data_IF_760467148344
#
_entry.id   IF_760467148344
#
_cell.length_a   1.000
_cell.length_b   1.000
_cell.length_c   1.000
_cell.angle_alpha   90.00
_cell.angle_beta   90.00
_cell.angle_gamma   90.00
#
_symmetry.space_group_name_H-M   'P 1'
#
loop_
_entity.id
_entity.type
_entity.pdbx_description
1 polymer ?
#
# COMPACT_ATOMS: atom_id res chain seq x y z
N UNK A 1 -38.93 -5.90 -0.31
CA UNK A 1 -37.31 -6.35 -0.16
C UNK A 1 -36.94 -5.52 -0.98
N UNK A 2 -35.78 -4.41 0.01
CA UNK A 2 -34.96 -3.34 -0.97
C UNK A 2 -34.03 -4.50 -1.81
N UNK A 3 -33.57 -3.60 -2.74
CA UNK A 3 -32.15 -3.94 -3.65
C UNK A 3 -31.22 -3.25 -3.28
N UNK A 4 -29.68 -3.90 -3.05
CA UNK A 4 -28.82 -3.65 -2.20
C UNK A 4 -27.80 -3.57 -3.31
N UNK A 5 -26.65 -2.63 -3.72
CA UNK A 5 -25.77 -3.13 -4.79
C UNK A 5 -24.24 -3.18 -3.54
N UNK A 6 -23.54 -4.24 -4.16
CA UNK A 6 -22.49 -4.58 -2.84
C UNK A 6 -21.20 -4.63 -3.69
N UNK A 7 -20.50 -3.45 -3.75
CA UNK A 7 -19.31 -3.64 -4.20
C UNK A 7 -18.09 -4.17 -3.38
N UNK A 8 -17.25 -4.58 -3.44
CA UNK A 8 -16.34 -5.34 -2.43
C UNK A 8 -14.96 -5.74 -3.84
N UNK A 9 -13.66 -4.84 -2.81
CA UNK A 9 -12.10 -5.26 -3.59
C UNK A 9 -11.52 -6.07 -2.82
N UNK A 10 -11.33 -6.98 -3.18
CA UNK A 10 -9.73 -7.81 -3.10
C UNK A 10 -8.75 -7.67 -3.32
N UNK A 11 -8.04 -7.54 -2.01
CA UNK A 11 -6.33 -6.63 -1.76
C UNK A 11 -5.60 -7.91 -1.54
N UNK A 12 -4.93 -8.36 -2.15
CA UNK A 12 -4.35 -9.51 -1.67
C UNK A 12 -3.12 -9.67 -0.68
N UNK A 13 -2.61 -8.24 -0.44
CA UNK A 13 -1.78 -8.12 0.47
C UNK A 13 -1.80 -6.38 0.75
N UNK A 14 -1.92 -5.30 2.11
CA UNK A 14 -1.79 -4.11 2.10
C UNK A 14 -1.11 -3.90 3.38
N UNK A 15 0.36 -2.67 3.11
CA UNK A 15 0.47 -2.04 4.49
C UNK A 15 -0.16 -0.82 4.47
N UNK A 16 -0.62 -1.12 6.23
CA UNK A 16 -1.12 0.44 6.28
C UNK A 16 -0.96 0.48 7.48
N UNK A 17 0.54 1.40 7.67
CA UNK A 17 1.25 1.88 8.57
C UNK A 17 2.21 3.64 8.82
N UNK A 18 2.56 3.63 9.29
CA UNK A 18 3.22 4.72 9.32
C UNK A 18 4.41 4.17 10.15
N UNK A 19 4.86 3.10 10.96
CA UNK A 19 5.88 2.69 11.72
C UNK A 19 6.89 1.87 10.72
N UNK A 20 7.30 2.83 9.94
CA UNK A 20 8.50 2.32 8.72
C UNK A 20 9.46 1.04 9.74
N UNK A 21 9.45 -0.35 8.79
CA UNK A 21 10.74 -1.37 9.93
C UNK A 21 12.00 -0.91 8.97
N UNK A 22 11.67 0.23 8.12
CA UNK A 22 13.58 -0.03 7.28
C UNK A 22 13.63 2.10 7.45
N UNK A 23 14.81 2.03 8.47
CA UNK A 23 15.30 4.03 7.99
C UNK A 23 16.79 3.91 8.01
N UNK A 24 16.74 4.58 6.65
CA UNK A 24 18.16 4.72 6.24
C UNK A 24 18.75 5.74 6.94
N UNK A 25 20.66 5.31 7.05
CA UNK A 25 21.03 6.24 8.01
C UNK A 25 21.11 7.66 8.14
N UNK A 26 21.43 8.40 9.25
CA UNK A 26 20.96 9.57 9.68
C UNK A 26 19.37 10.01 8.97
N UNK A 27 18.65 9.41 8.84
CA UNK A 27 17.19 9.75 8.58
C UNK A 27 16.35 9.99 10.55
N UNK A 28 16.07 11.87 10.09
CA UNK A 28 15.73 12.24 11.57
C UNK A 28 14.29 11.34 12.35
N UNK A 29 14.26 11.15 13.10
CA UNK A 29 12.84 10.71 13.86
C UNK A 29 12.79 11.81 14.64
N UNK A 30 11.73 12.17 14.17
CA UNK A 30 10.93 13.34 15.78
C UNK A 30 9.37 13.47 15.92
N UNK A 31 9.26 13.07 16.85
CA UNK A 31 8.47 12.73 17.80
C UNK A 31 7.36 13.87 18.25
N UNK A 32 6.49 13.94 18.08
CA UNK A 32 5.29 15.62 18.43
C UNK A 32 4.00 14.31 18.98
N UNK A 33 3.99 14.31 20.19
CA UNK A 33 2.53 12.83 20.87
C UNK A 33 2.93 11.85 20.08
N UNK A 34 1.96 11.42 19.63
CA UNK A 34 1.57 10.19 18.68
C UNK A 34 2.14 10.60 17.05
N UNK A 35 2.63 11.62 16.89
CA UNK A 35 3.05 12.08 15.39
C UNK A 35 4.13 11.99 15.00
N UNK A 36 4.81 10.72 13.82
CA UNK A 36 6.33 11.08 13.83
C UNK A 36 6.47 11.63 12.65
N UNK A 37 7.63 12.45 12.54
CA UNK A 37 7.65 13.25 11.34
C UNK A 37 9.40 12.43 10.85
N UNK A 38 9.83 12.35 9.61
CA UNK A 38 11.00 12.11 9.53
C UNK A 38 11.64 13.02 8.14
N UNK A 39 12.88 13.60 8.84
CA UNK A 39 13.86 14.26 8.67
C UNK A 39 14.59 13.62 7.57
N UNK A 40 14.96 14.59 6.01
CA UNK A 40 15.79 13.97 5.79
C UNK A 40 17.69 13.81 5.92
N UNK A 41 18.75 13.68 4.96
CA UNK A 41 20.09 12.64 5.97
C UNK A 41 20.57 13.34 4.53
N UNK A 42 21.92 14.16 5.07
CA UNK A 42 23.67 14.16 4.10
C UNK A 42 23.53 12.21 3.83
N UNK A 43 24.68 12.46 2.71
CA UNK A 43 24.52 13.09 1.67
C UNK A 43 23.38 13.97 0.75
N UNK A 44 22.53 12.72 0.49
CA UNK A 44 20.94 12.73 -0.12
C UNK A 44 20.30 11.72 0.18
N UNK A 45 19.09 11.73 -0.39
CA UNK A 45 18.39 10.26 -0.65
C UNK A 45 18.26 9.45 0.74
N UNK A 46 18.20 10.16 2.05
CA UNK A 46 17.48 9.68 3.17
C UNK A 46 15.88 9.14 2.71
N UNK A 47 15.72 8.28 3.43
CA UNK A 47 14.35 7.29 3.22
C UNK A 47 13.75 6.44 4.32
N UNK A 48 12.50 6.38 4.72
CA UNK A 48 12.21 4.98 5.06
C UNK A 48 11.00 4.13 4.51
N UNK A 49 11.12 2.95 4.88
CA UNK A 49 11.17 1.99 3.67
C UNK A 49 9.99 0.56 4.45
N UNK A 50 9.07 -0.38 4.21
CA UNK A 50 8.76 -1.10 4.24
C UNK A 50 9.33 -2.27 3.09
N UNK A 51 9.97 -3.50 3.70
CA UNK A 51 10.06 -4.91 2.90
C UNK A 51 8.85 -5.03 1.89
N UNK A 52 8.84 -5.05 0.22
CA UNK A 52 7.83 -6.40 -0.26
C UNK A 52 8.78 -7.96 0.44
N UNK A 53 7.95 -8.49 1.39
CA UNK A 53 8.30 -9.25 1.85
C UNK A 53 7.69 -10.35 1.14
N UNK A 54 8.93 -11.36 0.93
CA UNK A 54 8.98 -12.40 -0.48
C UNK A 54 7.77 -13.63 -0.39
N UNK A 55 6.89 -13.71 0.91
CA UNK A 55 5.59 -14.03 0.78
C UNK A 55 4.98 -13.75 -0.36
N UNK A 56 4.94 -15.11 -1.71
CA UNK A 56 4.34 -15.41 -2.62
C UNK A 56 3.18 -14.44 -3.27
N UNK A 57 2.55 -13.54 -2.54
CA UNK A 57 0.98 -13.32 -2.73
C UNK A 57 1.58 -11.64 -4.09
N UNK A 58 2.50 -11.24 -4.15
CA UNK A 58 2.48 -10.18 -4.59
C UNK A 58 3.83 -10.60 -6.01
N UNK A 59 4.50 -11.67 -5.74
CA UNK A 59 5.24 -11.74 -7.13
C UNK A 59 5.16 -12.18 -8.56
N UNK A 60 2.85 -12.33 -8.02
CA UNK A 60 2.63 -12.42 -9.17
C UNK A 60 2.02 -10.85 -9.34
N UNK A 61 2.04 -9.67 -8.86
CA UNK A 61 0.78 -8.82 -9.01
C UNK A 61 1.93 -7.72 -9.89
N UNK A 62 1.03 -7.50 -10.93
CA UNK A 62 1.21 -6.63 -12.27
C UNK A 62 1.11 -4.91 -11.71
N UNK A 63 0.79 -4.72 -10.36
CA UNK A 63 0.02 -3.38 -9.88
C UNK A 63 0.51 -2.87 -8.72
N UNK A 64 0.82 -1.83 -8.58
CA UNK A 64 1.55 -1.18 -6.98
C UNK A 64 0.42 -0.04 -7.16
N UNK A 65 -0.22 0.15 -6.14
CA UNK A 65 -0.87 1.51 -5.63
C UNK A 65 -0.23 1.71 -4.67
N UNK A 66 0.14 3.15 -4.64
CA UNK A 66 0.77 3.38 -3.08
C UNK A 66 -0.22 4.97 -2.80
N UNK A 67 -0.66 4.81 -1.87
CA UNK A 67 -1.23 6.28 -1.40
C UNK A 67 -0.48 6.99 0.33
N UNK A 68 0.15 8.15 0.24
CA UNK A 68 0.54 8.66 1.13
C UNK A 68 -0.77 9.26 1.99
N UNK A 69 -1.47 9.54 2.95
CA UNK A 69 -1.80 10.83 3.63
C UNK A 69 -0.56 11.24 4.61
N UNK A 70 -0.49 12.74 4.27
CA UNK A 70 0.11 13.51 5.52
C UNK A 70 0.30 14.81 5.33
N UNK A 71 1.65 15.52 5.88
CA UNK A 71 1.73 16.48 5.09
C UNK A 71 3.54 16.50 5.31
N UNK A 72 3.88 17.97 4.72
CA UNK A 72 5.17 17.56 4.64
C UNK A 72 6.03 19.37 4.43
N UNK A 73 7.18 19.89 4.92
CA UNK A 73 7.47 20.92 4.92
C UNK A 73 9.00 20.40 3.73
N UNK A 74 9.05 21.07 2.28
CA UNK A 74 10.05 20.40 1.83
C UNK A 74 10.64 21.59 0.96
N UNK A 75 12.22 21.58 0.73
CA UNK A 75 12.91 22.08 0.06
C UNK A 75 12.57 21.91 -1.80
N UNK A 76 12.25 23.12 -2.13
CA UNK A 76 11.86 23.26 -3.95
C UNK A 76 13.07 22.84 -4.26
N UNK A 77 12.80 22.07 -5.48
CA UNK A 77 14.17 21.38 -6.20
C UNK A 77 14.75 20.29 -5.82
N UNK A 78 14.69 19.63 -4.17
CA UNK A 78 14.92 18.11 -3.56
C UNK A 78 13.80 16.94 -4.01
N UNK A 79 14.22 16.09 -3.56
CA UNK A 79 13.21 15.06 -4.64
C UNK A 79 12.97 14.16 -3.55
N UNK A 80 11.62 14.55 -2.09
CA UNK A 80 11.28 13.69 -1.31
C UNK A 80 9.66 13.43 -1.76
N UNK A 81 9.40 11.81 -1.43
CA UNK A 81 7.70 11.74 -2.14
C UNK A 81 8.07 10.14 -2.03
N UNK A 82 7.11 9.63 -3.01
CA UNK A 82 6.96 8.08 -2.84
C UNK A 82 7.65 7.07 -4.17
N UNK A 83 8.50 6.20 -3.20
CA UNK A 83 9.58 5.65 -3.64
C UNK A 83 9.40 4.21 -3.77
N UNK A 84 9.72 3.26 -4.98
CA UNK A 84 9.87 2.25 -5.18
C UNK A 84 11.47 1.95 -5.49
N UNK A 85 12.32 0.43 -4.92
CA UNK A 85 13.31 0.42 -4.63
C UNK A 85 13.63 -1.13 -4.98
N UNK A 86 14.73 -1.45 -6.19
CA UNK A 86 14.85 -2.71 -6.42
C UNK A 86 16.31 -3.03 -6.91
N UNK A 87 16.70 -4.09 -7.00
CA UNK A 87 17.73 -4.61 -7.85
C UNK A 87 18.82 -4.59 -6.44
N UNK A 88 19.81 -4.32 -6.47
CA UNK A 88 20.92 -4.60 -5.35
C UNK A 88 20.98 -3.47 -4.82
N UNK A 89 19.87 -2.87 -4.08
CA UNK A 89 19.50 -1.78 -3.45
C UNK A 89 19.75 -2.26 -1.83
N UNK A 90 20.73 -1.56 -1.04
CA UNK A 90 21.22 -1.08 0.20
C UNK A 90 20.12 -0.59 1.33
N UNK A 91 19.67 -0.75 1.97
CA UNK A 91 18.01 -0.31 2.26
C UNK A 91 18.69 0.38 3.53
N UNK A 92 19.91 0.41 4.36
CA UNK A 92 20.33 0.85 5.29
C UNK A 92 21.14 1.79 4.97
N UNK A 93 21.93 2.11 4.03
CA UNK A 93 22.16 3.46 3.33
C UNK A 93 21.26 4.77 2.33
N UNK A 94 21.61 5.59 2.99
CA UNK A 94 20.94 6.89 1.84
C UNK A 94 20.96 6.32 0.41
N UNK A 95 19.94 6.82 -0.52
CA UNK A 95 20.37 6.07 -2.17
C UNK A 95 21.40 6.88 -2.62
N UNK A 96 22.02 8.46 -2.13
CA UNK A 96 23.25 8.85 -2.78
C UNK A 96 24.36 8.37 -2.10
N UNK A 97 24.16 7.51 -1.07
CA UNK A 97 25.52 6.97 -0.31
C UNK A 97 26.10 5.64 -1.76
N UNK A 98 24.95 5.13 -2.31
CA UNK A 98 25.02 4.21 -3.44
C UNK A 98 24.95 4.51 -4.69
N UNK A 99 25.30 5.57 -5.13
CA UNK A 99 24.57 6.04 -6.82
C UNK A 99 25.59 5.47 -7.65
N UNK A 100 26.85 4.94 -6.91
CA UNK A 100 27.47 3.78 -8.39
C UNK A 100 26.92 2.40 -8.35
N UNK A 101 26.00 1.77 -7.47
CA UNK A 101 25.68 0.63 -6.99
C UNK A 101 24.04 0.50 -8.22
N UNK A 102 23.96 -0.81 -8.55
CA UNK A 102 23.06 -1.52 -9.72
C UNK A 102 21.75 -1.47 -8.85
N UNK A 103 21.58 -0.46 -8.37
CA UNK A 103 20.08 -0.57 -7.78
C UNK A 103 19.04 0.11 -8.74
N UNK A 104 18.23 -0.24 -8.63
CA UNK A 104 16.65 0.39 -9.53
C UNK A 104 15.95 0.94 -8.62
N UNK A 105 15.86 2.38 -8.74
CA UNK A 105 14.12 3.06 -8.38
C UNK A 105 13.67 3.54 -9.16
N UNK A 106 11.80 4.03 -9.07
CA UNK A 106 11.32 4.84 -9.79
C UNK A 106 10.65 5.85 -8.48
N UNK A 107 10.88 7.38 -8.72
CA UNK A 107 10.51 8.13 -7.69
C UNK A 107 9.41 9.32 -8.37
N UNK A 108 8.24 9.21 -7.38
CA UNK A 108 7.39 10.46 -7.61
C UNK A 108 7.23 11.57 -6.76
N UNK A 109 7.80 12.08 -6.63
CA UNK A 109 8.49 13.76 -5.91
C UNK A 109 7.08 14.12 -5.46
N UNK A 110 7.25 14.73 -4.09
CA UNK A 110 5.88 15.18 -3.99
C UNK A 110 6.04 17.07 -4.68
N UNK A 111 7.48 17.71 -5.16
CA UNK A 111 7.36 18.75 -5.84
C UNK A 111 7.01 18.70 -7.26
N UNK A 112 6.06 17.75 -8.02
CA UNK A 112 5.66 17.46 -9.32
C UNK A 112 6.53 16.62 -10.51
N UNK A 113 7.59 15.87 -9.86
CA UNK A 113 8.66 15.13 -10.64
C UNK A 113 8.91 13.88 -10.59
N UNK A 114 9.06 13.18 -11.73
CA UNK A 114 9.01 11.84 -11.77
C UNK A 114 10.71 11.62 -12.52
N UNK A 115 11.00 10.64 -11.29
CA UNK A 115 12.88 10.58 -11.41
C UNK A 115 12.42 8.93 -11.16
N UNK A 116 13.66 8.51 -11.98
CA UNK A 116 14.22 6.90 -11.87
C UNK A 116 15.66 7.26 -11.81
N UNK A 117 15.98 5.79 -11.36
CA UNK A 117 17.84 5.23 -11.16
C UNK A 117 17.76 4.26 -11.80
N UNK A 118 18.80 4.18 -12.85
CA UNK A 118 19.26 2.92 -13.57
C UNK A 118 20.88 3.35 -13.99
N UNK A 119 21.29 1.84 -13.78
CA UNK A 119 22.87 1.72 -14.39
C UNK A 119 23.76 2.57 -13.57
N UNK A 120 23.46 2.68 -12.32
CA UNK A 120 24.63 3.95 -11.62
C UNK A 120 23.99 5.71 -11.85
N UNK A 121 22.91 5.86 -12.16
CA UNK A 121 22.55 7.13 -12.94
C UNK A 121 21.04 7.54 -12.70
N UNK A 122 20.67 8.47 -11.92
CA UNK A 122 19.67 9.30 -11.79
C UNK A 122 19.64 9.94 -13.35
N UNK A 123 17.78 9.48 -13.77
CA UNK A 123 17.35 10.59 -14.61
C UNK A 123 15.68 11.08 -14.08
N UNK A 124 15.46 12.27 -14.87
CA UNK A 124 14.68 12.93 -14.52
C UNK A 124 13.55 13.38 -16.02
N UNK A 125 12.80 12.25 -16.11
CA UNK A 125 12.32 12.17 -17.68
C UNK A 125 10.74 13.28 -17.62
N UNK A 126 10.15 14.01 -16.33
CA UNK A 126 8.51 14.74 -16.35
C UNK A 126 9.45 15.28 -15.36
N UNK A 127 9.04 16.67 -15.17
CA UNK A 127 9.35 17.80 -14.33
C UNK A 127 8.36 18.78 -13.99
N UNK A 128 6.78 18.15 -14.17
CA UNK A 128 5.36 18.72 -15.28
C UNK A 128 4.43 18.40 -14.34
N UNK A 129 4.63 17.39 -13.27
CA UNK A 129 3.40 16.63 -12.92
C UNK A 129 2.92 17.69 -11.76
N UNK A 130 1.63 17.77 -11.58
CA UNK A 130 0.90 18.47 -10.22
C UNK A 130 1.11 17.91 -9.02
N UNK A 131 1.48 18.96 -8.15
CA UNK A 131 2.00 19.16 -6.96
C UNK A 131 1.04 19.52 -5.79
N UNK A 132 0.95 19.45 -5.05
CA UNK A 132 0.26 20.35 -3.86
C UNK A 132 0.99 21.12 -2.71
N UNK A 133 0.31 22.24 -2.52
CA UNK A 133 0.92 23.29 -0.94
C UNK A 133 1.25 24.58 -2.08
N UNK A 134 1.88 25.23 -1.00
CA UNK A 134 2.21 26.76 -1.54
C UNK A 134 3.60 27.09 -1.64
N UNK A 135 4.47 27.20 -2.85
CA UNK A 135 5.62 27.78 -3.12
C UNK A 135 6.03 28.92 -1.99
N UNK A 136 7.06 28.78 -1.16
CA UNK A 136 7.16 30.39 -0.50
C UNK A 136 8.53 30.40 -0.26
N UNK A 137 9.12 31.43 -0.65
CA UNK A 137 10.99 31.34 0.09
C UNK A 137 11.91 30.08 -0.28
N UNK A 138 11.42 29.42 -1.61
CA UNK A 138 12.41 28.01 -1.93
C UNK A 138 11.75 26.73 -1.12
N UNK A 139 10.27 27.15 -0.45
CA UNK A 139 9.76 25.50 0.30
C UNK A 139 8.55 25.55 -0.16
N UNK A 140 7.98 24.19 -0.49
CA UNK A 140 6.63 23.74 -0.77
C UNK A 140 6.01 23.47 0.85
N UNK A 141 4.85 23.83 1.39
CA UNK A 141 4.57 23.81 2.66
C UNK A 141 2.94 22.99 2.27
N UNK A 142 2.61 21.88 3.03
CA UNK A 142 1.84 21.41 3.24
C UNK A 142 1.20 21.44 4.87
N UNK A 143 0.34 22.12 5.10
CA UNK A 143 -0.02 22.31 6.80
C UNK A 143 -1.47 21.45 7.05
N UNK A 144 -2.11 20.98 5.76
CA UNK A 144 -3.19 19.59 6.07
C UNK A 144 -2.73 18.82 5.06
N UNK A 145 -3.43 17.85 5.88
CA UNK A 145 -2.92 16.08 5.43
C UNK A 145 -3.46 16.30 3.61
N UNK A 146 -2.81 15.92 2.92
CA UNK A 146 -2.90 16.03 1.55
C UNK A 146 -3.28 14.11 1.00
N UNK A 147 -3.91 13.87 0.43
CA UNK A 147 -3.85 12.52 -0.10
C UNK A 147 -3.23 12.33 -1.32
N UNK A 148 -2.05 11.35 -1.23
CA UNK A 148 -1.34 11.43 -2.37
C UNK A 148 -1.40 9.92 -2.94
N UNK A 149 -2.00 9.50 -4.08
CA UNK A 149 -1.89 8.35 -4.39
C UNK A 149 -1.12 8.16 -5.80
N UNK A 150 -0.43 7.17 -6.20
CA UNK A 150 0.23 6.82 -7.26
C UNK A 150 0.24 5.38 -7.63
N UNK A 151 -0.04 4.83 -9.02
CA UNK A 151 -0.55 3.38 -9.28
C UNK A 151 1.01 3.05 -10.25
N UNK A 152 1.72 2.36 -9.86
CA UNK A 152 2.60 1.54 -10.85
C UNK A 152 2.07 0.29 -11.37
N UNK A 153 2.56 0.43 -12.99
CA UNK A 153 2.00 -1.38 -13.21
C UNK A 153 3.10 -1.99 -14.08
N UNK A 154 3.10 -3.44 -14.34
CA UNK A 154 4.10 -4.18 -14.95
C UNK A 154 3.88 -3.94 -16.30
N UNK A 155 4.35 -3.51 -17.13
CA UNK A 155 4.68 -3.58 -18.82
C UNK A 155 5.80 -4.05 -19.38
N UNK A 156 5.84 -5.06 -19.99
CA UNK A 156 6.53 -5.75 -20.85
C UNK A 156 8.40 -5.68 -19.79
N UNK A 157 7.95 -6.32 -18.67
CA UNK A 157 9.15 -6.52 -17.56
C UNK A 157 9.46 -5.19 -17.23
N UNK A 158 9.05 -3.89 -17.50
CA UNK A 158 9.31 -2.42 -16.93
C UNK A 158 7.81 -2.30 -16.32
N UNK A 159 8.94 -0.87 -15.60
CA UNK A 159 7.92 -0.22 -15.07
C UNK A 159 7.27 1.10 -15.60
N UNK A 160 5.61 0.73 -15.83
CA UNK A 160 4.88 1.91 -15.63
C UNK A 160 4.20 2.76 -14.89
N UNK A 161 4.43 4.21 -14.43
CA UNK A 161 4.22 4.69 -14.07
C UNK A 161 2.50 5.66 -14.49
N UNK A 162 1.41 4.89 -14.21
CA UNK A 162 -0.23 4.87 -15.11
C UNK A 162 -0.54 6.41 -14.83
N UNK A 163 -1.18 6.62 -13.30
CA UNK A 163 -1.30 7.85 -12.93
C UNK A 163 -1.00 7.83 -11.67
N UNK A 164 -1.43 9.37 -11.13
CA UNK A 164 -1.32 9.65 -9.69
C UNK A 164 -2.77 10.30 -9.28
N UNK A 165 -3.09 10.34 -8.21
CA UNK A 165 -4.49 11.00 -7.44
C UNK A 165 -4.40 12.05 -6.74
N UNK A 166 -4.55 12.99 -6.49
CA UNK A 166 -3.97 14.18 -5.07
C UNK A 166 -5.51 14.75 -4.92
N UNK A 167 -5.93 14.74 -3.63
CA UNK A 167 -6.90 14.13 -3.00
C UNK A 167 -8.15 14.35 -4.26
N UNK A 168 -8.12 12.95 -4.22
CA UNK A 168 -9.10 12.18 -5.14
C UNK A 168 -9.06 12.77 -7.02
N UNK A 169 -8.73 13.81 -6.78
CA UNK A 169 -8.37 14.37 -8.33
C UNK A 169 -7.33 13.48 -9.31
N UNK A 170 -7.98 12.92 -10.18
CA UNK A 170 -6.76 12.29 -11.39
C UNK A 170 -5.64 12.64 -12.47
N UNK A 171 -4.89 12.30 -12.57
CA UNK A 171 -3.87 12.84 -13.26
C UNK A 171 -3.16 12.17 -13.86
N UNK A 172 -3.29 11.74 -15.48
CA UNK A 172 -2.66 10.81 -16.21
C UNK A 172 -1.56 11.09 -16.62
N UNK A 173 -0.47 10.02 -16.10
CA UNK A 173 1.11 10.37 -16.28
C UNK A 173 1.54 9.26 -17.76
N UNK A 174 1.37 7.64 -17.32
CA UNK A 174 0.99 6.83 -18.97
C UNK A 174 2.36 6.87 -19.23
N UNK A 175 3.47 7.08 -18.46
CA UNK A 175 5.11 7.40 -18.79
C UNK A 175 5.92 5.74 -18.65
N UNK A 176 6.52 4.49 -19.42
CA UNK A 176 7.17 3.53 -19.35
C UNK A 176 8.70 4.17 -18.83
N UNK A 177 9.06 3.47 -17.91
CA UNK A 177 10.25 3.56 -17.34
C UNK A 177 11.35 2.83 -17.77
N UNK A 178 12.71 2.45 -18.18
CA UNK A 178 12.91 1.71 -18.33
C UNK A 178 13.86 0.70 -17.23
N UNK A 179 12.82 0.78 -15.57
CA UNK A 179 13.41 0.18 -14.64
C UNK A 179 12.43 -1.11 -14.64
N UNK A 180 12.94 -2.27 -14.85
CA UNK A 180 12.73 -3.76 -14.21
C UNK A 180 11.45 -4.02 -13.59
N UNK A 181 10.63 -4.38 -13.26
CA UNK A 181 9.94 -4.24 -12.52
C UNK A 181 10.16 -5.77 -11.35
N UNK A 182 11.09 -5.30 -10.34
CA UNK A 182 12.04 -6.21 -9.76
C UNK A 182 12.23 -5.69 -8.21
N UNK A 183 10.72 -4.94 -7.68
CA UNK A 183 11.34 -3.85 -6.97
C UNK A 183 11.34 -5.02 -4.94
N UNK A 184 11.94 -4.49 -4.31
CA UNK A 184 12.00 -5.19 -3.01
C UNK A 184 11.53 -4.19 -1.52
N UNK A 185 11.46 -3.14 -2.17
CA UNK A 185 11.11 -2.08 -0.80
C UNK A 185 10.54 -0.83 -1.88
N UNK A 186 9.32 -0.42 -0.73
CA UNK A 186 8.48 0.54 -1.36
C UNK A 186 8.43 1.82 0.00
N UNK A 187 7.85 3.00 0.07
CA UNK A 187 8.19 3.64 0.96
C UNK A 187 7.82 5.07 0.53
N UNK A 188 8.85 6.06 1.43
CA UNK A 188 8.91 7.39 1.74
C UNK A 188 10.65 8.26 1.00
N UNK A 189 10.40 8.74 0.17
CA UNK A 189 12.19 9.49 0.24
C UNK A 189 11.94 10.56 0.80
N UNK A 190 12.60 11.01 2.06
CA UNK A 190 12.99 12.36 2.59
C UNK A 190 14.17 13.22 2.06
N UNK A 191 14.83 12.47 0.61
CA UNK A 191 15.80 13.52 0.22
C UNK A 191 17.14 13.96 1.78
N UNK A 192 16.66 15.38 1.02
CA UNK A 192 18.14 16.35 2.08
C UNK A 192 17.54 16.89 3.60
N UNK A 193 18.67 16.93 4.25
CA UNK A 193 18.29 17.80 5.51
C UNK A 193 17.74 18.75 5.58
N UNK A 194 16.43 18.93 6.45
CA UNK A 194 15.38 19.89 6.63
C UNK A 194 14.42 19.70 6.32
N UNK A 195 14.01 18.77 4.90
CA UNK A 195 12.72 18.17 4.78
C UNK A 195 12.18 17.33 5.65
N UNK A 196 11.21 18.09 5.63
CA UNK A 196 10.26 17.12 6.98
C UNK A 196 8.60 16.98 5.89
N UNK A 197 8.75 14.98 6.29
CA UNK A 197 7.25 14.52 5.88
C UNK A 197 6.80 13.79 7.13
N UNK A 198 5.69 14.22 8.00
CA UNK A 198 4.77 13.47 8.73
C UNK A 198 3.62 12.80 7.57
N UNK A 199 3.80 11.16 7.92
CA UNK A 199 2.45 10.92 7.40
C UNK A 199 1.77 10.08 8.70
N UNK A 200 0.47 10.32 8.24
CA UNK A 200 -0.34 10.06 9.04
C UNK A 200 -1.39 8.65 8.32
N UNK A 201 -0.57 8.36 7.42
CA UNK A 201 -1.26 7.27 6.71
C UNK A 201 -0.18 6.79 5.54
N UNK A 202 0.01 5.89 5.26
CA UNK A 202 1.15 5.35 4.14
C UNK A 202 0.19 3.58 4.32
N UNK A 203 -0.59 3.58 2.79
CA UNK A 203 -1.19 2.76 2.23
C UNK A 203 -0.40 2.10 1.26
N UNK A 204 -0.15 0.62 0.74
CA UNK A 204 0.06 -0.14 -0.52
C UNK A 204 -0.65 -1.13 -0.32
N UNK A 205 -1.15 -0.82 -1.75
CA UNK A 205 -2.54 -2.48 -2.02
C UNK A 205 -1.78 -2.39 -3.65
N UNK A 206 -1.65 -4.10 -3.57
CA UNK A 206 -1.39 -5.32 -4.41
C UNK A 206 -3.16 -5.78 -5.18
N UNK A 207 -3.58 -5.02 -5.70
CA UNK A 207 -4.74 -5.80 -6.62
C UNK A 207 -4.28 -7.41 -7.22
N UNK A 208 -5.53 -8.17 -6.73
CA UNK A 208 -5.22 -9.62 -7.05
C UNK A 208 -6.54 -9.74 -8.11
N UNK A 209 -5.82 -9.87 -9.48
CA UNK A 209 -6.92 -9.63 -10.65
C UNK A 209 -7.81 -10.99 -10.85
N UNK A 210 -8.84 -11.05 -11.45
CA UNK A 210 -9.27 -12.28 -11.69
C UNK A 210 -9.48 -13.16 -10.14
N UNK A 211 -9.11 -12.99 -9.16
CA UNK A 211 -9.59 -13.96 -7.87
C UNK A 211 -11.11 -14.49 -7.89
N UNK A 212 -11.13 -15.77 -8.05
CA UNK A 212 -12.38 -16.63 -7.74
C UNK A 212 -13.04 -16.01 -6.42
N UNK A 213 -14.62 -15.18 -6.20
CA UNK A 213 -14.68 -14.91 -5.15
C UNK A 213 -16.12 -16.30 -5.13
N UNK A 214 -16.96 -16.44 -3.83
CA UNK A 214 -18.37 -16.94 -3.57
C UNK A 214 -18.79 -15.90 -2.76
N UNK A 215 -20.24 -15.56 -2.42
CA UNK A 215 -20.69 -14.94 -1.56
C UNK A 215 -22.10 -15.78 -1.13
N UNK A 216 -22.19 -16.11 -0.03
CA UNK A 216 -23.27 -16.76 0.60
C UNK A 216 -24.39 -15.24 1.38
N UNK A 217 -25.15 -15.76 0.96
CA UNK A 217 -26.43 -14.90 2.06
C UNK A 217 -27.07 -16.23 3.09
N UNK A 218 -27.35 -15.56 4.58
CA UNK A 218 -27.57 -16.42 5.69
C UNK A 218 -26.97 -17.98 5.91
N UNK A 219 -25.66 -18.11 4.86
CA UNK A 219 -24.67 -19.51 5.30
C UNK A 219 -24.91 -20.53 3.87
N UNK A 220 -26.11 -19.59 2.46
CA UNK A 220 -26.38 -20.61 1.60
C UNK A 220 -25.72 -19.95 0.33
N UNK A 221 -25.40 -20.46 -0.44
CA UNK A 221 -24.53 -19.75 -1.76
C UNK A 221 -25.81 -19.38 -2.57
N UNK A 222 -24.91 -17.52 -2.83
CA UNK A 222 -26.06 -16.43 -3.65
C UNK A 222 -25.26 -16.69 -5.04
N UNK A 223 -24.33 -16.16 -4.75
CA UNK A 223 -23.06 -15.52 -5.97
C UNK A 223 -21.99 -16.17 -5.87
N UNK A 224 -21.09 -16.75 -7.47
CA UNK A 224 -19.66 -16.67 -7.53
C UNK A 224 -19.53 -16.25 -8.74
N UNK A 225 -18.40 -15.99 -8.52
CA UNK A 225 -17.48 -14.97 -9.72
C UNK A 225 -15.89 -14.40 -9.31
N UNK A 226 -15.29 -13.65 -10.53
CA UNK A 226 -14.16 -13.63 -10.44
C UNK A 226 -13.81 -11.71 -10.11
N UNK A 227 -12.92 -11.44 -9.17
CA UNK A 227 -12.73 -10.14 -9.39
C UNK A 227 -12.19 -9.78 -11.15
N UNK A 228 -13.03 -8.03 -11.03
CA UNK A 228 -12.36 -7.59 -12.59
C UNK A 228 -10.57 -7.40 -12.13
N UNK A 229 -10.47 -6.46 -13.90
CA UNK A 229 -9.49 -5.95 -13.59
C UNK A 229 -8.73 -4.97 -12.78
N UNK A 230 -9.51 -4.40 -11.78
CA UNK A 230 -8.78 -3.70 -10.54
C UNK A 230 -8.99 -4.42 -9.33
N UNK A 231 -9.32 -5.84 -9.28
CA UNK A 231 -9.70 -6.52 -7.97
C UNK A 231 -10.95 -5.99 -7.28
N UNK A 232 -12.24 -5.83 -7.43
CA UNK A 232 -13.56 -5.44 -7.18
C UNK A 232 -14.17 -6.86 -7.96
N UNK A 233 -15.39 -7.17 -6.95
CA UNK A 233 -16.61 -7.85 -7.33
C UNK A 233 -17.61 -7.08 -7.02
N UNK A 234 -18.53 -6.96 -7.30
CA UNK A 234 -20.11 -6.38 -7.46
C UNK A 234 -21.13 -7.88 -7.08
N UNK A 235 -22.00 -7.69 -6.52
CA UNK A 235 -23.04 -8.91 -5.93
C UNK A 235 -24.17 -7.20 -5.80
N UNK A 236 -25.59 -8.06 -6.15
CA UNK A 236 -26.68 -6.80 -5.93
C UNK A 236 -27.53 -8.28 -5.73
N UNK A 237 -28.35 -7.91 -4.03
CA UNK A 237 -28.95 -8.70 -3.57
C UNK A 237 -30.72 -7.92 -3.26
N UNK A 238 -31.68 -8.46 -3.07
CA UNK A 238 -32.16 -8.13 -2.48
C UNK A 238 -32.95 -8.64 -1.27
N UNK A 239 -33.02 -8.12 -0.17
CA UNK A 239 -32.65 -7.80 1.30
C UNK A 239 -34.54 -8.03 1.54
N UNK A 240 -35.34 -9.19 2.09
CA UNK A 240 -36.17 -9.59 2.30
C UNK A 240 -36.47 -9.89 3.98
N UNK A 241 -35.25 -10.29 4.60
CA UNK A 241 -35.16 -10.18 6.19
C UNK A 241 -35.03 -9.04 6.91
N UNK A 242 -35.55 -8.87 8.20
CA UNK A 242 -34.96 -8.05 9.18
C UNK A 242 -33.21 -7.74 9.55
N UNK A 243 -32.61 -9.16 9.14
CA UNK A 243 -31.62 -9.30 9.64
C UNK A 243 -30.90 -10.11 8.29
N UNK A 244 -29.89 -10.22 7.44
CA UNK A 244 -28.96 -10.91 6.79
C UNK A 244 -27.43 -10.59 7.06
N UNK A 245 -27.18 -11.85 6.54
CA UNK A 245 -25.47 -11.80 6.86
C UNK A 245 -24.92 -12.56 5.36
N UNK A 246 -24.28 -11.71 5.09
CA UNK A 246 -23.27 -11.71 3.73
C UNK A 246 -21.88 -12.58 4.44
N UNK A 247 -21.57 -13.41 3.68
CA UNK A 247 -20.28 -13.76 3.53
C UNK A 247 -19.49 -13.64 2.35
N UNK A 248 -18.45 -12.86 1.83
CA UNK A 248 -18.09 -13.37 0.74
C UNK A 248 -16.13 -13.42 0.88
N UNK A 249 -16.34 -14.80 0.42
CA UNK A 249 -14.86 -15.60 0.60
C UNK A 249 -14.26 -15.61 -0.71
N UNK A 250 -13.32 -15.82 -1.12
CA UNK A 250 -11.90 -16.03 -1.59
C UNK A 250 -11.24 -17.45 -1.72
N UNK A 251 -11.62 -18.22 -2.02
CA UNK A 251 -11.24 -19.67 -1.75
C UNK A 251 -9.62 -20.41 -1.54
N UNK A 252 -9.67 -19.59 -3.28
CA UNK A 252 -7.70 -19.29 -3.71
C UNK A 252 -6.88 -18.61 -2.79
N UNK A 253 -7.55 -17.88 -1.63
CA UNK A 253 -6.63 -17.15 -1.11
C UNK A 253 -6.51 -17.48 0.34
N UNK A 254 -8.24 -18.19 0.69
CA UNK A 254 -8.31 -18.23 2.02
C UNK A 254 -8.90 -17.39 3.26
N UNK A 255 -9.37 -16.93 2.61
CA UNK A 255 -10.11 -15.54 2.96
C UNK A 255 -11.58 -15.18 2.79
N UNK A 256 -11.87 -14.19 3.61
CA UNK A 256 -13.41 -14.01 3.98
C UNK A 256 -13.66 -12.64 4.63
N UNK A 257 -14.92 -12.25 4.43
CA UNK A 257 -15.31 -11.26 5.04
C UNK A 257 -17.25 -11.32 4.93
N UNK A 258 -17.41 -10.63 6.22
CA UNK A 258 -18.70 -10.88 6.66
C UNK A 258 -19.77 -9.32 6.63
N UNK A 259 -20.66 -9.32 6.11
CA UNK A 259 -21.20 -8.30 6.54
C UNK A 259 -22.80 -8.26 6.72
N UNK A 260 -22.96 -7.34 7.63
CA UNK A 260 -24.09 -7.37 8.37
C UNK A 260 -25.23 -6.73 7.99
N UNK A 261 -26.33 -6.97 7.44
CA UNK A 261 -27.60 -6.55 6.66
C UNK A 261 -28.40 -5.99 7.46
N UNK A 262 -28.91 -4.70 8.38
CA UNK A 262 -30.00 -4.87 9.31
C UNK A 262 -31.21 -4.36 8.82
N UNK A 263 -32.44 -4.42 8.63
CA UNK A 263 -33.44 -3.21 7.87
C UNK A 263 -34.25 -3.09 8.38
N UNK A 264 -34.13 -3.01 10.24
CA UNK A 264 -35.01 -2.56 11.22
C UNK A 264 -34.64 -1.29 11.90
N UNK A 265 -35.56 -0.35 11.71
CA UNK A 265 -35.03 1.12 11.59
C UNK A 265 -34.43 2.03 10.87
N UNK A 266 -33.27 2.38 11.37
CA UNK A 266 -32.37 3.08 10.48
C UNK A 266 -31.62 2.23 9.51
N UNK A 267 -31.44 2.08 8.65
CA UNK A 267 -30.79 0.96 7.89
C UNK A 267 -29.31 0.85 8.48
N UNK A 268 -28.70 -0.05 8.92
CA UNK A 268 -27.50 -0.14 9.54
C UNK A 268 -26.55 -1.14 8.44
N UNK A 269 -25.49 -0.87 7.70
CA UNK A 269 -24.61 -1.71 7.30
C UNK A 269 -23.18 -1.92 8.15
N UNK A 270 -23.25 -3.39 8.63
CA UNK A 270 -21.65 -3.56 9.66
C UNK A 270 -21.28 -4.72 8.49
N UNK A 271 -19.50 -3.95 8.72
CA UNK A 271 -18.39 -4.44 7.92
C UNK A 271 -17.93 -5.11 8.89
N UNK A 272 -17.24 -6.24 9.24
CA UNK A 272 -16.80 -7.41 10.53
C UNK A 272 -15.31 -7.87 9.57
N UNK A 273 -14.53 -7.66 10.15
CA UNK A 273 -13.34 -8.85 9.42
C UNK A 273 -13.05 -9.57 10.84
N UNK A 274 -12.61 -10.38 10.07
CA UNK A 274 -12.77 -11.78 11.03
C UNK A 274 -11.14 -11.54 11.35
N UNK A 275 -11.03 -11.59 12.92
CA UNK A 275 -9.22 -11.80 13.44
C UNK A 275 -8.74 -13.13 13.52
N UNK A 276 -9.02 -14.09 11.81
CA UNK A 276 -8.48 -15.20 11.79
C UNK A 276 -7.18 -15.63 12.08
N UNK A 277 -5.81 -14.83 11.66
CA UNK A 277 -4.68 -15.06 11.80
C UNK A 277 -4.34 -15.39 13.26
N UNK A 278 -5.14 -14.45 14.22
CA UNK A 278 -4.72 -15.13 15.72
C UNK A 278 -5.29 -16.19 16.14
N UNK A 279 -6.84 -16.38 15.92
CA UNK A 279 -7.34 -17.50 16.59
C UNK A 279 -7.03 -18.78 15.79
N UNK A 280 -6.72 -19.06 14.16
CA UNK A 280 -5.76 -20.25 13.99
C UNK A 280 -4.31 -20.44 14.58
N UNK A 281 -3.82 -19.36 14.84
CA UNK A 281 -2.40 -19.38 15.76
C UNK A 281 -2.62 -20.35 16.95
N UNK A 282 -3.69 -19.57 17.67
CA UNK A 282 -3.88 -19.76 19.29
C UNK A 282 -4.68 -21.41 19.16
N UNK A 283 -5.40 -21.71 18.49
CA UNK A 283 -5.67 -23.00 17.87
C UNK A 283 -4.72 -24.17 18.23
N UNK A 284 -3.49 -23.73 16.83
CA UNK A 284 -2.64 -24.54 16.85
C UNK A 284 -1.89 -24.53 17.65
N UNK A 285 -1.37 -24.02 18.64
CA UNK A 285 -0.58 -23.77 19.88
C UNK A 285 -1.40 -24.33 20.89
N UNK A 286 -2.46 -24.43 21.09
CA UNK A 286 -3.38 -25.53 22.05
C UNK A 286 -2.82 -26.67 21.74
N UNK A 287 -3.62 -27.20 20.12
CA UNK A 287 -3.69 -28.50 20.07
C UNK A 287 -2.27 -29.31 19.93
N UNK A 288 -1.23 -28.37 19.46
CA UNK A 288 0.70 -28.69 19.49
C UNK A 288 0.97 -29.08 21.52
N UNK A 289 0.47 -28.17 22.01
CA UNK A 289 0.72 -28.40 23.86
C UNK A 289 -0.12 -29.63 24.22
N UNK A 290 -1.04 -29.68 23.47
CA UNK A 290 -2.12 -31.08 24.15
C UNK A 290 -1.22 -32.11 23.46
N UNK A 291 -0.74 -32.42 22.23
CA UNK A 291 -0.10 -33.34 21.72
C UNK A 291 1.14 -33.55 22.72
N UNK A 292 2.01 -32.50 22.84
CA UNK A 292 3.20 -32.35 23.34
C UNK A 292 2.79 -33.12 25.15
N UNK A 293 1.78 -33.07 25.56
CA UNK A 293 1.83 -33.51 26.57
C UNK A 293 1.14 -34.96 26.83
N UNK A 294 0.19 -35.45 25.52
CA UNK A 294 -0.03 -36.38 25.43
C UNK A 294 1.13 -37.62 25.07
N UNK A 295 2.16 -36.74 24.55
CA UNK A 295 3.38 -38.11 24.01
C UNK A 295 4.25 -38.07 25.42
N UNK A 296 4.69 -37.01 26.19
CA UNK A 296 5.05 -37.16 27.73
C UNK A 296 4.97 -38.07 28.80
N UNK A 297 3.31 -38.10 28.69
CA UNK A 297 2.98 -39.01 29.26
C UNK A 297 2.76 -40.73 28.98
N UNK A 298 3.37 -41.03 28.05
CA UNK A 298 2.65 -42.04 27.45
C UNK A 298 4.65 -43.26 27.16
N UNK A 299 5.61 -41.96 27.42
CA UNK A 299 7.01 -42.28 28.05
C UNK A 299 7.08 -43.15 29.17
#
# INVERSE_FOLDING_TARGET
GQEIHIQFQFVSSYVNSTNFSVIAAGVGIIYNGSEVSYSGAPPYGGHVLFPLRANSLWANSDEITVTFVGTYDINWGSNPGIVLYGGNFNPQLPDGDQSRSNYTCVLVAFDGRLWYHINGSFFEPITSLPYYGSYVNGWINVTKPVNYTVIFEEEKGLTLVKCMFINGKEYVINYLIPVPWNFSYFGIRTDVPNNMITPEEFLVTFPSLNQPYLVYLNGKEYASGYTNDQGQGEVSLRVTSTQETLNISWPSMHVYKIITISASGEGNVRVNYPILPISLLTVSIVLTTISAIISLRRK
#
